data_IF_757425210260
#
_entry.id   IF_757425210260
#
_cell.length_a   1.000
_cell.length_b   1.000
_cell.length_c   1.000
_cell.angle_alpha   90.00
_cell.angle_beta   90.00
_cell.angle_gamma   90.00
#
_symmetry.space_group_name_H-M   'P 1'
#
loop_
_entity.id
_entity.type
_entity.pdbx_description
1 polymer ?
#
# COMPACT_ATOMS: atom_id res chain seq x y z
N UNK A 1 3.00 10.70 -1.35
CA UNK A 1 2.08 10.88 -2.29
C UNK A 1 0.79 11.40 -1.68
N UNK A 2 -0.35 10.60 -1.21
CA UNK A 2 -1.09 10.90 -1.08
C UNK A 2 -0.99 11.88 0.29
N UNK A 3 -0.19 11.47 1.52
CA UNK A 3 -0.25 12.96 2.17
C UNK A 3 -0.07 14.51 1.66
N UNK A 4 0.83 14.25 0.61
CA UNK A 4 1.32 16.06 -0.11
C UNK A 4 -0.25 16.15 -0.78
N UNK A 5 -0.91 15.27 -1.61
CA UNK A 5 -1.85 15.83 -2.17
C UNK A 5 -3.07 15.80 -1.39
N UNK A 6 -3.25 15.35 -0.29
CA UNK A 6 -4.35 15.96 0.72
C UNK A 6 -3.82 17.67 1.60
N UNK A 7 -2.35 17.64 1.69
CA UNK A 7 -1.73 19.09 2.07
C UNK A 7 -2.36 20.22 1.45
N UNK A 8 -2.04 19.49 -0.17
CA UNK A 8 -2.03 20.53 -1.13
C UNK A 8 -4.12 20.56 -1.51
N UNK A 9 -4.83 19.96 -0.70
CA UNK A 9 -6.21 19.80 -0.56
C UNK A 9 -6.68 21.19 0.58
N UNK A 10 -5.38 21.10 1.61
CA UNK A 10 -6.33 21.94 2.64
C UNK A 10 -6.18 23.51 2.04
N UNK A 11 -7.01 24.33 2.51
CA UNK A 11 -6.98 25.74 2.23
C UNK A 11 -5.80 26.38 2.67
N UNK A 12 -5.14 27.30 1.99
CA UNK A 12 -3.91 27.51 2.13
C UNK A 12 -4.59 29.01 3.04
N UNK A 13 -3.18 29.13 4.52
CA UNK A 13 -3.56 30.06 5.05
C UNK A 13 -3.72 31.51 5.35
N UNK A 14 -3.28 32.27 3.73
CA UNK A 14 -2.96 33.50 3.42
C UNK A 14 -3.85 33.65 2.57
N UNK A 15 -4.51 32.87 1.51
CA UNK A 15 -5.30 32.91 0.30
C UNK A 15 -6.77 32.54 0.60
N UNK A 16 -7.21 31.49 1.48
CA UNK A 16 -8.02 30.87 2.05
C UNK A 16 -8.22 29.97 0.26
N UNK A 17 -7.74 29.36 -0.29
CA UNK A 17 -7.81 28.95 -1.65
C UNK A 17 -7.53 27.29 -1.55
N UNK A 18 -7.73 26.53 -1.94
CA UNK A 18 -7.36 25.01 -2.10
C UNK A 18 -6.46 24.94 -3.42
N UNK A 19 -5.53 24.21 -3.50
CA UNK A 19 -4.66 23.91 -4.61
C UNK A 19 -5.85 22.73 -5.37
N UNK A 20 -6.39 21.94 -4.67
CA UNK A 20 -7.43 20.57 -5.01
C UNK A 20 -8.31 20.41 -4.66
N UNK A 21 -9.29 20.01 -4.50
CA UNK A 21 -10.83 19.98 -4.30
C UNK A 21 -10.79 19.01 -3.65
N UNK A 22 -10.96 19.07 -2.50
CA UNK A 22 -10.97 17.79 -1.05
C UNK A 22 -12.19 16.54 -1.92
N UNK A 23 -13.19 16.71 -2.41
CA UNK A 23 -14.17 15.79 -3.03
C UNK A 23 -14.00 14.77 -4.35
N UNK A 24 -13.16 15.89 -5.23
CA UNK A 24 -12.73 15.54 -6.44
C UNK A 24 -11.19 14.02 -6.35
N UNK A 25 -10.34 15.04 -5.03
CA UNK A 25 -9.29 13.86 -4.47
C UNK A 25 -9.70 13.01 -3.97
N UNK A 26 -10.85 12.87 -3.21
CA UNK A 26 -11.32 11.95 -2.42
C UNK A 26 -11.54 10.50 -3.47
N UNK A 27 -12.57 11.11 -4.42
CA UNK A 27 -13.11 10.26 -5.14
C UNK A 27 -11.77 9.80 -6.25
N UNK A 28 -10.63 10.22 -6.23
CA UNK A 28 -9.61 9.52 -7.25
C UNK A 28 -9.21 8.64 -6.37
N UNK A 29 -8.14 9.04 -4.73
CA UNK A 29 -7.65 8.00 -4.51
C UNK A 29 -8.46 7.33 -3.87
N UNK A 30 -9.66 6.52 -3.82
CA UNK A 30 -10.57 5.67 -3.84
C UNK A 30 -10.82 4.66 -5.05
N UNK A 31 -11.50 5.61 -6.11
CA UNK A 31 -11.33 4.66 -7.11
C UNK A 31 -9.87 4.31 -7.91
N UNK A 32 -9.08 4.90 -8.31
CA UNK A 32 -7.81 4.30 -8.88
C UNK A 32 -7.26 3.11 -8.08
N UNK A 33 -6.71 2.88 -6.53
CA UNK A 33 -6.62 1.70 -5.92
C UNK A 33 -7.40 0.63 -6.03
N UNK A 34 -8.71 0.61 -6.14
CA UNK A 34 -9.85 -0.08 -6.53
C UNK A 34 -9.43 -1.08 -7.56
N UNK A 35 -9.26 0.30 -8.90
CA UNK A 35 -9.04 -0.45 -10.02
C UNK A 35 -8.04 -1.35 -10.27
N UNK A 36 -6.55 -0.77 -10.03
CA UNK A 36 -5.37 -1.26 -9.61
C UNK A 36 -5.70 -2.79 -8.72
N UNK A 37 -6.44 -2.76 -8.03
CA UNK A 37 -6.19 -3.90 -7.10
C UNK A 37 -6.79 -4.60 -7.86
N UNK A 38 -8.22 -4.93 -8.45
CA UNK A 38 -8.53 -5.96 -9.35
C UNK A 38 -7.90 -6.18 -10.59
N UNK A 39 -7.28 -5.20 -11.14
CA UNK A 39 -6.84 -5.65 -12.35
C UNK A 39 -5.56 -6.46 -11.64
N UNK A 40 -4.90 -6.25 -10.72
CA UNK A 40 -3.90 -7.08 -10.16
C UNK A 40 -4.25 -8.18 -9.54
N UNK A 41 -5.17 -8.88 -8.84
CA UNK A 41 -6.48 -9.67 -8.89
C UNK A 41 -6.33 -10.71 -9.72
N UNK A 42 -7.12 -10.11 -10.83
CA UNK A 42 -7.11 -11.02 -12.15
C UNK A 42 -6.25 -10.89 -13.45
N UNK A 43 -5.14 -10.19 -12.71
CA UNK A 43 -3.78 -10.82 -13.25
C UNK A 43 -3.44 -12.26 -12.56
N UNK A 44 -3.24 -11.91 -11.69
CA UNK A 44 -2.98 -13.23 -10.69
C UNK A 44 -3.81 -14.47 -10.82
N UNK A 45 -5.17 -14.32 -10.70
CA UNK A 45 -6.05 -15.47 -10.98
C UNK A 45 -6.40 -16.18 -13.03
N UNK A 46 -5.75 -15.11 -13.88
CA UNK A 46 -5.66 -15.75 -15.05
C UNK A 46 -4.70 -16.52 -15.56
N UNK A 47 -3.78 -15.16 -15.14
CA UNK A 47 -2.11 -15.76 -15.54
C UNK A 47 -0.96 -16.28 -14.45
N UNK A 48 -1.62 -16.48 -13.21
CA UNK A 48 -0.77 -16.79 -12.27
C UNK A 48 -0.42 -17.91 -12.20
N UNK A 49 -1.08 -19.47 -13.00
CA UNK A 49 -0.96 -20.75 -13.38
C UNK A 49 0.12 -20.47 -14.46
N UNK A 50 0.13 -20.37 -15.39
CA UNK A 50 0.88 -19.73 -16.09
C UNK A 50 2.05 -19.18 -16.33
N UNK A 51 2.59 -18.39 -15.73
CA UNK A 51 3.46 -17.31 -15.02
C UNK A 51 4.46 -19.28 -14.13
N UNK A 52 3.57 -19.40 -12.74
CA UNK A 52 3.94 -20.34 -12.05
C UNK A 52 4.87 -21.48 -13.05
N UNK A 53 4.12 -22.22 -14.18
CA UNK A 53 3.89 -23.52 -14.89
C UNK A 53 5.21 -22.88 -15.56
N UNK A 54 5.70 -21.62 -16.11
CA UNK A 54 6.61 -20.99 -17.19
C UNK A 54 7.96 -21.43 -16.45
N UNK A 55 7.91 -21.32 -15.01
CA UNK A 55 9.48 -21.30 -14.33
C UNK A 55 10.13 -19.89 -14.74
N UNK A 56 9.58 -19.07 -15.08
CA UNK A 56 10.44 -17.86 -15.57
C UNK A 56 10.62 -16.39 -14.39
N UNK A 57 9.83 -16.58 -13.74
CA UNK A 57 9.81 -15.63 -12.24
C UNK A 57 10.03 -16.20 -11.12
N UNK A 58 10.95 -15.99 -10.64
CA UNK A 58 11.33 -16.57 -8.95
C UNK A 58 11.14 -16.35 -8.09
N UNK A 59 9.74 -15.23 -8.32
CA UNK A 59 8.74 -15.48 -7.02
C UNK A 59 8.17 -15.68 -7.15
N UNK A 60 7.24 -16.76 -7.87
CA UNK A 60 6.70 -16.99 -7.75
C UNK A 60 6.49 -18.97 -8.41
N UNK A 61 7.26 -20.31 -7.27
CA UNK A 61 7.62 -20.99 -7.21
C UNK A 61 6.09 -21.39 -6.68
N UNK A 62 6.28 -23.00 -6.73
CA UNK A 62 4.77 -23.93 -6.53
C UNK A 62 5.09 -23.68 -5.01
N UNK A 63 6.18 -23.88 -4.33
CA UNK A 63 6.18 -23.96 -2.77
C UNK A 63 5.94 -22.29 -2.51
N UNK A 64 6.36 -21.53 -3.15
CA UNK A 64 6.13 -19.79 -2.58
C UNK A 64 4.12 -19.84 -2.85
N UNK A 65 3.81 -20.75 -3.74
CA UNK A 65 2.07 -20.53 -3.73
C UNK A 65 1.59 -21.23 -2.59
N UNK A 66 1.86 -22.38 -2.36
CA UNK A 66 1.21 -23.27 -1.49
C UNK A 66 1.48 -22.79 -0.13
N UNK A 67 2.56 -22.00 -0.01
CA UNK A 67 2.48 -20.73 0.98
C UNK A 67 1.76 -19.98 1.31
N UNK A 68 1.59 -19.18 0.00
CA UNK A 68 0.47 -18.33 0.16
C UNK A 68 -0.89 -18.38 -0.26
N UNK A 69 -1.38 -19.78 -0.36
CA UNK A 69 -2.73 -20.45 0.01
C UNK A 69 -2.57 -20.81 1.47
N UNK A 70 -1.91 -21.26 1.96
CA UNK A 70 -1.66 -21.39 3.32
C UNK A 70 -1.66 -20.21 4.53
N UNK A 71 -1.58 -19.40 3.64
CA UNK A 71 -1.49 -17.90 4.37
C UNK A 71 -2.99 -16.98 4.49
N UNK A 72 -3.67 -17.66 3.60
CA UNK A 72 -4.69 -16.87 3.08
C UNK A 72 -6.24 -18.29 3.38
N UNK A 73 -5.46 -19.34 3.56
CA UNK A 73 -6.39 -20.10 4.61
C UNK A 73 -6.46 -20.08 5.90
N UNK A 74 -5.28 -19.45 6.33
CA UNK A 74 -5.30 -18.95 7.38
C UNK A 74 -5.46 -17.93 8.22
N UNK A 75 -5.35 -16.36 7.42
CA UNK A 75 -5.71 -15.30 7.96
C UNK A 75 -6.99 -14.65 6.89
N UNK A 76 -7.48 -15.44 5.46
CA UNK A 76 -8.41 -15.48 4.98
C UNK A 76 -8.21 -13.63 4.47
N UNK A 77 -9.83 -13.21 3.85
CA UNK A 77 -9.85 -12.09 3.65
C UNK A 77 -9.42 -10.70 4.26
N UNK A 78 -9.00 -11.09 5.92
CA UNK A 78 -8.32 -9.97 6.62
C UNK A 78 -6.93 -9.28 6.45
N UNK A 79 -6.08 -10.81 5.11
CA UNK A 79 -4.89 -10.35 5.26
C UNK A 79 -4.14 -9.75 4.06
N UNK A 80 -6.09 -9.57 3.09
CA UNK A 80 -5.91 -8.66 2.02
C UNK A 80 -6.07 -7.07 2.68
N UNK A 81 -7.14 -7.01 3.97
CA UNK A 81 -6.86 -5.63 4.27
C UNK A 81 -5.65 -4.96 5.33
N UNK A 82 -5.64 -5.93 6.17
CA UNK A 82 -4.34 -5.77 7.04
C UNK A 82 -2.89 -5.33 5.93
N UNK A 83 -2.73 -6.36 4.95
CA UNK A 83 -1.56 -6.28 3.59
C UNK A 83 -1.37 -4.77 3.45
N UNK A 84 -2.32 -3.70 3.21
CA UNK A 84 -2.35 -2.25 2.91
C UNK A 84 -1.80 -1.63 3.80
N UNK A 85 -1.42 -1.77 4.84
CA UNK A 85 -0.32 -1.02 5.97
C UNK A 85 0.95 -1.67 5.94
N UNK A 86 0.96 -2.60 5.21
CA UNK A 86 2.65 -3.07 4.81
C UNK A 86 2.69 -2.99 3.71
N UNK A 87 3.71 -1.71 3.19
CA UNK A 87 4.41 -0.80 2.05
C UNK A 87 4.58 -2.25 1.22
N UNK A 88 5.13 -3.55 1.43
CA UNK A 88 5.70 -4.29 0.44
C UNK A 88 4.55 -5.18 0.24
N UNK A 89 4.18 -5.43 1.30
CA UNK A 89 2.91 -6.47 1.25
C UNK A 89 1.71 -6.30 0.16
N UNK A 90 1.13 -4.82 0.63
CA UNK A 90 0.32 -4.16 -0.24
C UNK A 90 0.62 -4.24 -2.07
N UNK A 91 1.36 -4.29 -2.32
CA UNK A 91 1.68 -4.36 -4.02
C UNK A 91 0.84 -5.58 -4.53
N UNK A 92 1.77 -6.88 -3.24
CA UNK A 92 1.70 -8.14 -4.56
C UNK A 92 0.46 -8.68 -3.82
N UNK A 93 -0.14 -8.51 -2.95
CA UNK A 93 -1.60 -9.19 -2.11
C UNK A 93 -2.12 -9.37 -2.98
N UNK A 94 -3.18 -8.26 -3.80
CA UNK A 94 -4.08 -8.56 -4.74
C UNK A 94 -3.77 -9.52 -5.73
N UNK A 95 -2.34 -9.83 -6.42
CA UNK A 95 -1.72 -10.65 -7.36
C UNK A 95 -1.92 -12.19 -6.79
N UNK A 96 -1.07 -12.20 -5.71
CA UNK A 96 -1.06 -13.22 -4.28
C UNK A 96 -2.27 -13.69 -4.08
N UNK A 97 -3.20 -13.20 -4.05
CA UNK A 97 -4.78 -13.26 -3.84
C UNK A 97 -5.56 -13.94 -5.09
N UNK A 98 -5.02 -13.39 -5.91
CA UNK A 98 -5.79 -14.00 -7.54
C UNK A 98 -5.14 -15.17 -7.93
N UNK A 99 -3.49 -15.26 -7.46
CA UNK A 99 -2.65 -16.72 -8.30
C UNK A 99 -3.12 -18.10 -7.24
N UNK A 100 -3.49 -17.80 -5.98
CA UNK A 100 -3.87 -18.67 -4.62
C UNK A 100 -5.29 -19.25 -4.71
N UNK A 101 -5.99 -18.82 -5.95
CA UNK A 101 -7.02 -18.98 -6.30
C UNK A 101 -8.68 -18.17 -5.14
N UNK A 102 -7.80 -17.11 -4.35
CA UNK A 102 -9.32 -16.79 -3.68
C UNK A 102 -10.55 -16.13 -4.44
N UNK A 103 -11.65 -16.57 -3.81
CA UNK A 103 -12.72 -16.12 -4.60
C UNK A 103 -12.80 -14.40 -4.56
N UNK A 104 -13.46 -14.07 -5.97
CA UNK A 104 -13.19 -12.78 -5.88
C UNK A 104 -14.18 -12.15 -5.16
N UNK A 105 -15.31 -12.54 -4.86
CA UNK A 105 -17.03 -11.83 -3.49
C UNK A 105 -15.92 -11.62 -2.42
N UNK A 106 -14.47 -12.51 -2.30
CA UNK A 106 -13.93 -12.82 -0.84
C UNK A 106 -13.03 -11.55 -0.74
N UNK A 107 -12.36 -11.17 -1.73
CA UNK A 107 -11.47 -10.48 -2.41
C UNK A 107 -11.82 -8.82 -1.75
N UNK A 108 -12.99 -8.81 -3.30
CA UNK A 108 -12.84 -7.02 -3.11
C UNK A 108 -13.59 -6.48 -2.37
N UNK A 109 -14.19 -7.10 -1.35
CA UNK A 109 -15.28 -6.12 0.06
C UNK A 109 -13.87 -6.04 0.61
N UNK A 110 -13.11 -6.83 0.91
CA UNK A 110 -11.44 -6.62 2.02
C UNK A 110 -10.77 -5.31 1.10
N UNK A 111 -10.66 -5.66 -0.01
CA UNK A 111 -9.98 -4.80 -0.99
C UNK A 111 -10.30 -3.42 -0.86
N UNK A 112 -11.71 -3.10 -1.47
CA UNK A 112 -12.65 -1.79 -1.01
C UNK A 112 -12.50 -1.12 0.10
N UNK A 113 -12.69 -2.06 1.17
CA UNK A 113 -12.70 -1.52 2.52
C UNK A 113 -11.25 -0.71 3.18
N UNK A 114 -10.22 -1.73 3.01
CA UNK A 114 -9.04 -1.26 3.16
C UNK A 114 -8.72 -0.10 1.86
N UNK A 115 -8.66 0.21 0.84
CA UNK A 115 -8.42 0.94 -0.05
C UNK A 115 -9.16 1.98 0.22
N UNK A 116 -10.13 2.06 0.57
CA UNK A 116 -10.94 3.59 1.21
C UNK A 116 -10.60 4.23 2.65
N UNK A 117 -10.12 2.91 3.29
CA UNK A 117 -9.87 3.29 5.16
C UNK A 117 -7.85 3.92 5.18
N UNK A 118 -7.19 3.02 4.04
CA UNK A 118 -5.86 3.74 3.57
C UNK A 118 -5.94 4.80 3.03
N UNK A 119 -6.15 5.28 1.81
CA UNK A 119 -6.42 6.56 1.31
C UNK A 119 -6.84 7.03 1.64
N UNK A 120 -7.98 7.25 2.45
CA UNK A 120 -8.50 8.29 3.41
C UNK A 120 -7.53 8.74 4.42
N UNK A 121 -7.50 8.12 5.41
CA UNK A 121 -6.18 7.76 6.28
C UNK A 121 -5.16 8.65 5.87
N UNK A 122 -4.30 8.83 5.07
CA UNK A 122 -3.22 9.25 4.61
C UNK A 122 -3.44 10.34 3.53
N UNK A 123 -4.38 10.64 3.17
CA UNK A 123 -5.58 12.40 2.59
C UNK A 123 -5.88 12.80 3.50
N UNK A 124 -6.87 12.69 4.34
CA UNK A 124 -6.78 13.32 5.53
C UNK A 124 -5.95 13.44 6.33
N UNK A 125 -5.02 13.08 6.78
CA UNK A 125 -3.67 13.33 7.50
C UNK A 125 -2.79 14.38 7.17
N UNK A 126 -2.61 14.28 5.94
CA UNK A 126 -2.09 15.33 4.84
C UNK A 126 -3.24 16.57 4.91
N UNK A 127 -4.30 16.88 4.98
CA UNK A 127 -5.74 17.50 4.78
C UNK A 127 -5.08 18.43 5.66
N UNK A 128 -5.23 17.70 7.42
CA UNK A 128 -5.44 18.30 8.46
C UNK A 128 -3.82 18.73 9.37
N UNK A 129 -3.44 18.68 8.49
CA UNK A 129 -1.49 18.97 8.86
C UNK A 129 -1.32 20.33 8.20
N UNK A 130 -1.78 20.16 6.48
CA UNK A 130 -1.88 21.27 5.62
C UNK A 130 -2.94 22.43 6.24
N UNK A 131 -3.78 22.13 7.54
CA UNK A 131 -4.29 23.52 8.11
C UNK A 131 -3.21 24.18 9.33
N UNK A 132 -2.62 23.37 9.42
CA UNK A 132 -1.62 24.06 10.66
C UNK A 132 -0.58 24.77 9.99
N UNK A 133 -0.09 25.99 10.22
CA UNK A 133 0.60 27.12 9.77
C UNK A 133 1.96 26.67 9.61
N UNK A 134 2.75 25.86 11.01
CA UNK A 134 3.66 25.83 11.14
C UNK A 134 4.13 24.66 10.00
N UNK A 135 3.23 23.94 9.93
CA UNK A 135 3.76 22.65 8.86
C UNK A 135 3.38 23.47 7.29
N UNK A 136 2.67 24.63 7.15
CA UNK A 136 2.63 24.97 5.75
C UNK A 136 4.20 25.36 5.47
N UNK A 137 4.14 26.76 6.39
CA UNK A 137 5.95 27.40 5.83
C UNK A 137 6.61 26.48 6.10
N UNK A 138 6.80 25.08 6.89
CA UNK A 138 8.07 24.01 6.97
C UNK A 138 7.81 23.23 6.36
N UNK A 139 7.20 22.66 5.02
CA UNK A 139 6.53 21.68 4.56
C UNK A 139 7.46 20.90 3.82
N UNK A 140 8.60 21.55 3.07
CA UNK A 140 9.84 20.81 2.80
C UNK A 140 10.42 19.66 4.32
N UNK A 141 10.85 20.38 5.32
CA UNK A 141 11.04 19.65 6.38
C UNK A 141 10.24 18.67 7.15
N UNK A 142 8.76 18.87 7.46
CA UNK A 142 7.67 17.86 7.14
C UNK A 142 8.22 16.83 6.67
N UNK A 143 8.26 16.53 5.13
CA UNK A 143 8.56 16.01 4.08
C UNK A 143 9.83 15.12 4.16
N UNK A 144 10.63 16.12 4.74
CA UNK A 144 11.94 15.29 4.91
C UNK A 144 11.61 14.01 6.32
N UNK A 145 11.74 15.12 7.34
CA UNK A 145 11.44 14.01 8.30
C UNK A 145 10.66 12.69 7.91
N UNK A 146 9.70 12.92 7.46
CA UNK A 146 8.22 11.39 7.51
C UNK A 146 8.94 11.10 6.12
N UNK A 147 10.18 11.03 5.24
CA UNK A 147 11.33 9.93 4.62
C UNK A 147 11.66 9.95 5.52
N UNK A 148 12.72 10.40 6.59
CA UNK A 148 13.77 9.94 7.31
C UNK A 148 13.29 8.50 7.96
N UNK A 149 12.02 9.30 8.37
CA UNK A 149 11.53 8.00 9.89
C UNK A 149 11.13 6.93 8.94
N UNK A 150 10.63 7.11 8.12
CA UNK A 150 10.30 5.77 7.28
C UNK A 150 11.32 5.34 5.91
N UNK A 151 12.83 5.63 6.15
CA UNK A 151 13.69 4.98 6.15
C UNK A 151 14.49 4.06 7.12
N UNK A 152 14.26 4.82 8.66
CA UNK A 152 14.25 4.09 9.75
C UNK A 152 14.43 2.34 9.71
N UNK A 153 13.28 2.01 9.64
CA UNK A 153 12.76 0.43 10.05
C UNK A 153 13.62 -0.24 8.81
N UNK A 154 13.94 0.27 7.37
CA UNK A 154 14.45 -0.45 6.57
C UNK A 154 16.13 -0.56 6.82
N UNK A 155 16.66 0.88 7.68
CA UNK A 155 18.25 0.68 8.11
C UNK A 155 18.25 -0.44 9.46
N UNK A 156 17.33 -0.26 10.21
CA UNK A 156 17.02 -1.10 11.09
C UNK A 156 17.25 -2.59 10.97
N UNK A 157 16.60 -2.87 9.99
CA UNK A 157 16.32 -4.65 9.35
C UNK A 157 17.86 -4.77 8.85
N UNK A 158 17.96 -3.83 7.61
CA UNK A 158 19.86 -3.97 7.09
C UNK A 158 20.71 -4.22 8.10
N UNK A 159 20.86 -3.55 8.72
CA UNK A 159 21.56 -3.79 10.09
C UNK A 159 21.92 -5.19 10.82
N UNK A 160 20.43 -5.79 11.53
CA UNK A 160 20.00 -6.90 11.84
C UNK A 160 20.42 -8.19 10.86
N UNK A 161 20.16 -7.86 9.49
CA UNK A 161 20.42 -8.87 8.57
C UNK A 161 21.89 -8.58 8.38
N UNK A 162 22.78 -7.41 8.64
CA UNK A 162 24.58 -7.81 8.27
C UNK A 162 24.72 -8.57 9.23
N UNK A 163 24.72 -8.33 10.78
CA UNK A 163 25.00 -9.00 12.01
C UNK A 163 24.68 -10.31 12.25
N UNK A 164 23.54 -11.00 11.64
CA UNK A 164 23.18 -12.16 11.60
C UNK A 164 23.84 -12.38 10.29
N UNK A 165 24.54 -12.40 9.20
CA UNK A 165 24.77 -13.22 7.66
C UNK A 165 27.07 -12.51 8.66
N UNK A 166 27.17 -11.67 9.30
CA UNK A 166 28.04 -11.76 10.36
C UNK A 166 28.64 -13.22 11.35
N UNK A 167 27.65 -13.57 12.15
CA UNK A 167 27.33 -14.57 13.33
C UNK A 167 27.74 -15.83 12.58
N UNK A 168 27.02 -16.13 11.04
CA UNK A 168 26.85 -17.29 10.48
C UNK A 168 28.19 -17.92 10.00
N UNK A 169 29.34 -16.84 9.74
CA UNK A 169 30.41 -17.38 9.27
C UNK A 169 31.77 -17.45 10.51
#
# INVERSE_FOLDING_TARGET
MLFAAGFFAAPDAQTGHSALPLPLLLAVVWIAPIIGDQCNYFIGHFFGRKIVESGKVKALTPERVAKTEAMIEKWGPLAVFLGRFFPFIRTFMPFISGVSGMRWVRFTPFSVLGGIIWSSLFTLLGYFFGKIDFVQKNFELVIVAILLISLVPTFIGLYKAHKAKKASK
#
